data_IF_335555691111
#
_entry.id   IF_335555691111
#
_cell.length_a   1.000
_cell.length_b   1.000
_cell.length_c   1.000
_cell.angle_alpha   90.00
_cell.angle_beta   90.00
_cell.angle_gamma   90.00
#
_symmetry.space_group_name_H-M   'P 1'
#
loop_
_entity.id
_entity.type
_entity.pdbx_description
1 polymer ?
#
# COMPACT_ATOMS: atom_id res chain seq x y z
N UNK A 1 -10.96 -43.74 -14.79
CA UNK A 1 -11.28 -43.36 -13.63
C UNK A 1 -10.58 -42.36 -13.16
N UNK A 2 -9.19 -42.64 -12.49
CA UNK A 2 -8.43 -42.07 -11.92
C UNK A 2 -8.00 -40.33 -12.32
N UNK A 3 -8.06 -40.55 -13.61
CA UNK A 3 -7.94 -39.33 -14.51
C UNK A 3 -9.26 -38.09 -14.29
N UNK A 4 -10.03 -38.78 -13.89
CA UNK A 4 -11.28 -37.90 -13.95
C UNK A 4 -11.55 -37.57 -12.78
N UNK A 5 -11.44 -38.33 -11.76
CA UNK A 5 -10.64 -37.49 -10.23
C UNK A 5 -10.57 -36.55 -10.10
N UNK A 6 -8.96 -36.52 -10.54
CA UNK A 6 -8.18 -35.67 -10.36
C UNK A 6 -8.60 -34.29 -10.96
N UNK A 7 -9.42 -34.47 -12.63
CA UNK A 7 -9.72 -33.39 -13.00
C UNK A 7 -10.85 -32.79 -12.23
N UNK A 8 -11.92 -33.46 -11.79
CA UNK A 8 -12.36 -33.29 -10.65
C UNK A 8 -12.36 -32.36 -9.64
N UNK A 9 -11.05 -32.82 -8.83
CA UNK A 9 -10.53 -32.69 -8.03
C UNK A 9 -9.04 -30.97 -8.46
N UNK A 10 -9.02 -30.98 -9.54
CA UNK A 10 -8.36 -29.75 -9.93
C UNK A 10 -9.63 -28.54 -9.90
N UNK A 11 -10.68 -29.05 -10.81
CA UNK A 11 -11.55 -27.82 -11.30
C UNK A 11 -12.27 -27.60 -10.05
N UNK A 12 -12.77 -28.49 -8.66
CA UNK A 12 -13.11 -27.80 -7.59
C UNK A 12 -12.09 -27.28 -6.85
N UNK A 13 -10.65 -27.41 -6.77
CA UNK A 13 -9.80 -26.34 -5.99
C UNK A 13 -9.61 -25.56 -6.98
N UNK A 14 -10.04 -25.24 -8.20
CA UNK A 14 -9.72 -23.77 -8.80
C UNK A 14 -11.26 -22.91 -8.38
N UNK A 15 -12.34 -23.70 -8.10
CA UNK A 15 -13.40 -22.85 -8.18
C UNK A 15 -13.38 -22.51 -6.70
N UNK A 16 -12.96 -23.42 -5.62
CA UNK A 16 -12.64 -22.77 -4.17
C UNK A 16 -11.54 -20.96 -4.10
N UNK A 17 -10.50 -21.55 -5.21
CA UNK A 17 -9.35 -20.53 -4.76
C UNK A 17 -9.89 -19.42 -5.90
N UNK A 18 -10.20 -19.28 -7.13
CA UNK A 18 -10.12 -18.17 -8.23
C UNK A 18 -11.89 -17.60 -7.89
N UNK A 19 -13.25 -18.72 -7.83
CA UNK A 19 -14.10 -18.17 -7.69
C UNK A 19 -14.79 -17.71 -6.50
N UNK A 20 -14.73 -18.60 -5.34
CA UNK A 20 -15.54 -19.09 -4.22
C UNK A 20 -15.48 -17.27 -3.66
N UNK A 21 -14.06 -16.82 -3.38
CA UNK A 21 -13.77 -15.21 -2.85
C UNK A 21 -14.49 -14.34 -3.16
N UNK A 22 -14.92 -14.28 -4.88
CA UNK A 22 -15.26 -13.00 -5.27
C UNK A 22 -17.28 -12.94 -4.96
N UNK A 23 -17.35 -14.35 -4.72
CA UNK A 23 -19.22 -14.27 -4.10
C UNK A 23 -19.18 -13.63 -2.66
N UNK A 24 -18.06 -13.37 -1.74
CA UNK A 24 -18.66 -13.25 -0.87
C UNK A 24 -19.40 -11.61 -0.65
N UNK A 25 -19.42 -10.94 -1.31
CA UNK A 25 -20.65 -9.56 -1.33
C UNK A 25 -21.63 -10.36 -1.68
N UNK A 26 -22.31 -10.96 -3.23
CA UNK A 26 -23.25 -11.68 -3.00
C UNK A 26 -24.05 -12.42 -1.65
N UNK A 27 -23.30 -13.16 -1.36
CA UNK A 27 -23.55 -14.24 -0.13
C UNK A 27 -23.78 -13.11 1.40
N UNK A 28 -23.70 -11.62 1.10
CA UNK A 28 -24.37 -10.73 1.66
C UNK A 28 -25.39 -10.05 1.89
N UNK A 29 -25.87 -10.27 0.26
CA UNK A 29 -27.12 -9.25 0.24
C UNK A 29 -26.43 -8.21 -0.65
N UNK A 30 -25.14 -7.63 -0.93
CA UNK A 30 -24.64 -6.32 -1.11
C UNK A 30 -24.44 -6.15 -2.89
N UNK A 31 -24.46 -5.27 -3.18
CA UNK A 31 -24.29 -5.14 -4.56
C UNK A 31 -22.94 -4.94 -4.75
N UNK A 32 -22.58 -6.09 -6.01
CA UNK A 32 -21.05 -6.31 -6.27
C UNK A 32 -21.46 -6.20 -8.01
N UNK A 33 -20.19 -6.11 -9.39
CA UNK A 33 -20.20 -6.37 -9.91
C UNK A 33 -19.89 -7.95 -10.33
N UNK A 34 -20.66 -7.89 -11.74
CA UNK A 34 -20.22 -9.49 -12.11
C UNK A 34 -19.08 -10.11 -11.91
N UNK A 35 -18.61 -11.65 -11.36
CA UNK A 35 -17.53 -11.74 -11.48
C UNK A 35 -16.64 -11.90 -12.55
N UNK A 36 -16.92 -11.92 -13.96
CA UNK A 36 -16.23 -11.37 -15.56
C UNK A 36 -15.49 -10.14 -15.05
N UNK A 37 -16.76 -9.05 -15.07
CA UNK A 37 -16.26 -7.79 -14.56
C UNK A 37 -15.29 -7.37 -13.40
N UNK A 38 -15.42 -8.42 -12.75
CA UNK A 38 -14.28 -7.81 -11.54
C UNK A 38 -12.98 -8.35 -12.06
N UNK A 39 -12.86 -9.84 -12.92
CA UNK A 39 -11.28 -10.17 -13.38
C UNK A 39 -10.53 -8.92 -14.39
N UNK A 40 -12.05 -8.72 -15.52
CA UNK A 40 -11.60 -7.50 -16.78
C UNK A 40 -10.87 -6.69 -15.60
N UNK A 41 -11.70 -5.52 -14.30
CA UNK A 41 -11.12 -4.06 -13.89
C UNK A 41 -9.97 -4.97 -13.63
N UNK A 42 -9.63 -6.17 -12.40
CA UNK A 42 -8.30 -6.38 -12.13
C UNK A 42 -7.23 -6.48 -12.56
N UNK A 43 -7.64 -7.34 -13.95
CA UNK A 43 -6.39 -7.30 -15.33
C UNK A 43 -6.08 -5.78 -16.31
N UNK A 44 -6.79 -5.27 -15.62
CA UNK A 44 -6.79 -3.50 -16.33
C UNK A 44 -6.08 -2.92 -15.13
N UNK A 45 -6.10 -3.58 -13.66
CA UNK A 45 -5.35 -2.66 -12.62
C UNK A 45 -3.73 -3.43 -12.92
N UNK A 46 -3.95 -4.56 -13.14
CA UNK A 46 -2.09 -5.47 -12.99
C UNK A 46 -1.59 -5.52 -13.94
N UNK A 47 -2.68 -5.14 -15.59
CA UNK A 47 -1.26 -4.97 -16.13
C UNK A 47 -1.16 -3.09 -16.90
N UNK A 48 -1.68 -2.49 -15.69
CA UNK A 48 -1.38 -1.02 -15.85
C UNK A 48 -1.94 -0.44 -16.78
N UNK A 49 -3.19 -0.89 -17.54
CA UNK A 49 -3.77 -0.14 -18.62
C UNK A 49 -5.33 0.72 -17.53
N UNK A 50 -5.37 1.12 -16.47
CA UNK A 50 -6.25 2.06 -15.95
C UNK A 50 -5.35 2.07 -14.59
N UNK A 51 -5.64 3.39 -13.98
CA UNK A 51 -4.69 3.38 -12.51
C UNK A 51 -5.87 2.98 -11.62
N UNK A 52 -5.47 2.62 -10.36
CA UNK A 52 -6.68 2.14 -9.30
C UNK A 52 -7.40 3.32 -9.10
N UNK A 53 -6.97 5.09 -9.39
CA UNK A 53 -8.56 5.36 -8.93
C UNK A 53 -9.75 5.22 -9.97
N UNK A 54 -8.83 4.90 -11.28
CA UNK A 54 -10.15 4.94 -12.30
C UNK A 54 -10.92 4.09 -12.29
N UNK A 55 -10.30 2.76 -11.73
CA UNK A 55 -10.94 1.32 -11.21
C UNK A 55 -11.92 2.01 -10.18
N UNK A 56 -11.66 2.25 -9.52
CA UNK A 56 -12.42 2.80 -8.46
C UNK A 56 -13.89 3.51 -8.96
N UNK A 57 -13.53 4.10 -9.15
CA UNK A 57 -14.85 5.32 -10.69
C UNK A 57 -15.47 4.58 -11.52
N UNK A 58 -15.05 3.43 -12.48
CA UNK A 58 -15.43 2.78 -12.65
C UNK A 58 -17.05 1.94 -11.93
N UNK A 59 -16.27 1.36 -10.89
CA UNK A 59 -17.01 0.93 -9.75
C UNK A 59 -17.84 1.54 -9.35
N UNK A 60 -17.74 2.65 -9.08
CA UNK A 60 -18.86 4.03 -8.03
C UNK A 60 -19.48 4.05 -9.19
N UNK A 61 -19.48 4.36 -10.51
CA UNK A 61 -20.50 4.88 -11.49
C UNK A 61 -21.37 3.81 -11.90
N UNK A 62 -20.87 2.63 -11.54
CA UNK A 62 -22.01 1.29 -12.54
C UNK A 62 -23.30 1.09 -11.75
N UNK A 63 -23.29 1.71 -10.22
CA UNK A 63 -24.52 1.89 -9.51
C UNK A 63 -24.72 2.78 -8.98
N UNK A 64 -25.56 3.70 -9.83
CA UNK A 64 -26.21 4.68 -9.58
C UNK A 64 -27.52 4.68 -8.56
N UNK A 65 -27.31 5.45 -7.54
CA UNK A 65 -28.24 5.26 -6.17
C UNK A 65 -27.71 4.10 -5.35
N UNK A 66 -27.34 3.40 -4.97
CA UNK A 66 -26.54 2.26 -4.17
C UNK A 66 -25.96 3.55 -2.92
N UNK A 67 -26.39 2.89 -2.36
CA UNK A 67 -25.49 3.41 -0.83
C UNK A 67 -24.28 2.86 -0.50
N UNK A 68 -24.06 1.55 -0.90
CA UNK A 68 -22.60 1.02 -0.97
C UNK A 68 -22.22 -0.02 -2.35
N UNK A 69 -21.19 -0.46 -2.12
CA UNK A 69 -21.12 -1.36 -3.28
C UNK A 69 -19.87 -2.22 -3.16
N UNK A 70 -20.20 -3.32 -2.83
CA UNK A 70 -18.88 -4.56 -3.25
C UNK A 70 -18.00 -4.77 -3.91
N UNK A 71 -16.77 -4.44 -3.65
CA UNK A 71 -15.88 -5.00 -4.73
C UNK A 71 -14.63 -5.64 -4.25
N UNK A 72 -13.50 -5.48 -5.36
CA UNK A 72 -12.54 -6.59 -4.85
C UNK A 72 -10.95 -6.04 -5.09
N UNK A 73 -10.19 -5.66 -3.78
CA UNK A 73 -8.75 -5.52 -4.08
C UNK A 73 -8.18 -6.57 -4.41
N UNK A 74 -7.69 -6.91 -5.19
CA UNK A 74 -7.03 -8.30 -5.82
C UNK A 74 -8.13 -9.34 -5.24
N UNK A 75 -7.98 -9.99 -4.23
CA UNK A 75 -8.75 -11.09 -3.56
C UNK A 75 -9.43 -10.97 -2.19
N UNK A 76 -9.26 -9.94 -1.73
CA UNK A 76 -9.68 -9.31 -0.58
C UNK A 76 -11.66 -8.17 -1.12
N UNK A 77 -12.42 -8.83 -0.15
CA UNK A 77 -13.43 -8.03 -0.31
C UNK A 77 -13.20 -6.41 0.40
N UNK A 78 -13.39 -5.43 -0.69
CA UNK A 78 -13.63 -3.75 -0.01
C UNK A 78 -14.96 -3.78 -0.42
N UNK A 79 -15.43 -2.78 0.36
CA UNK A 79 -16.91 -2.28 0.75
C UNK A 79 -16.64 -0.71 0.21
N UNK A 80 -16.92 -0.32 -0.99
CA UNK A 80 -17.36 0.93 -1.17
C UNK A 80 -18.55 1.51 -0.90
N UNK A 81 -18.25 3.02 0.09
CA UNK A 81 -19.19 3.71 0.72
C UNK A 81 -20.05 4.80 -0.08
N UNK A 82 -20.63 5.31 -0.87
CA UNK A 82 -21.25 6.29 -1.25
C UNK A 82 -22.24 7.39 -0.88
N UNK A 83 -22.40 6.90 0.44
CA UNK A 83 -23.40 7.43 1.31
C UNK A 83 -22.68 8.17 2.05
N UNK A 84 -22.89 9.72 2.36
CA UNK A 84 -22.26 10.48 3.15
C UNK A 84 -22.71 10.78 4.20
N UNK A 85 -23.95 10.09 4.80
CA UNK A 85 -24.42 10.06 6.38
C UNK A 85 -23.86 8.90 6.86
N UNK A 86 -23.41 7.54 5.92
CA UNK A 86 -22.60 5.88 6.60
C UNK A 86 -21.46 6.50 6.36
N UNK A 87 -21.15 7.31 6.08
CA UNK A 87 -19.26 7.69 6.02
C UNK A 87 -19.31 8.20 7.10
N UNK A 88 -20.11 9.26 7.40
CA UNK A 88 -19.73 10.72 8.69
C UNK A 88 -20.14 9.41 9.84
N UNK A 89 -20.98 8.46 9.91
CA UNK A 89 -21.05 7.21 10.89
C UNK A 89 -19.55 6.47 10.98
N UNK A 90 -19.50 6.03 10.48
CA UNK A 90 -18.18 5.03 10.39
C UNK A 90 -17.23 5.83 10.60
N UNK A 91 -16.79 7.02 9.83
CA UNK A 91 -15.35 7.67 10.33
C UNK A 91 -15.64 8.76 11.38
N UNK A 92 -16.85 8.96 12.23
CA UNK A 92 -17.04 9.76 13.31
C UNK A 92 -17.48 9.09 14.62
N UNK A 93 -18.77 8.78 14.67
CA UNK A 93 -19.31 7.70 15.74
C UNK A 93 -18.69 6.50 15.72
N UNK A 94 -18.73 5.69 14.98
CA UNK A 94 -17.92 4.25 15.19
C UNK A 94 -16.60 4.17 14.83
N UNK A 95 -15.77 5.47 14.54
CA UNK A 95 -14.32 4.85 14.31
C UNK A 95 -13.74 4.34 15.09
N UNK A 96 -13.82 4.27 16.53
CA UNK A 96 -13.02 3.35 17.33
C UNK A 96 -13.07 1.55 17.01
N UNK A 97 -13.88 1.45 16.18
CA UNK A 97 -14.20 -0.09 15.60
C UNK A 97 -13.50 0.15 14.35
N UNK A 98 -12.95 0.94 14.06
CA UNK A 98 -11.69 0.73 12.44
C UNK A 98 -10.62 1.84 12.56
N UNK A 99 -10.11 1.23 14.04
CA UNK A 99 -8.52 2.08 14.01
C UNK A 99 -7.54 1.56 13.15
N UNK A 100 -7.58 0.22 12.20
CA UNK A 100 -6.45 -0.18 11.36
C UNK A 100 -7.05 0.67 10.37
N UNK A 101 -6.09 1.90 9.93
CA UNK A 101 -5.82 2.98 8.88
C UNK A 101 -4.39 2.79 8.89
N UNK A 102 -3.80 2.73 7.63
CA UNK A 102 -2.55 2.77 6.90
C UNK A 102 -3.01 4.10 6.32
N UNK A 103 -2.24 5.52 6.70
CA UNK A 103 -2.40 6.43 6.14
C UNK A 103 -1.39 6.93 4.66
N UNK A 104 -1.34 8.52 4.10
CA UNK A 104 -2.34 9.61 4.27
C UNK A 104 -2.60 10.62 3.41
N UNK A 105 -2.98 11.52 3.95
CA UNK A 105 -3.80 12.92 3.58
C UNK A 105 -4.96 13.28 2.71
N UNK A 106 -5.45 13.89 2.73
CA UNK A 106 -6.22 14.59 1.91
C UNK A 106 -5.68 15.72 0.88
N UNK A 107 -5.90 16.16 -0.06
CA UNK A 107 -5.12 17.67 -0.83
C UNK A 107 -5.37 18.63 -0.98
N UNK A 108 -6.96 18.57 -0.45
CA UNK A 108 -7.74 19.86 -0.08
C UNK A 108 -7.22 21.36 0.39
N UNK A 109 -5.77 21.57 0.81
CA UNK A 109 -5.49 22.74 1.08
C UNK A 109 -4.41 23.85 0.70
N UNK A 110 -3.68 23.41 -0.46
CA UNK A 110 -2.95 24.51 -1.00
C UNK A 110 -2.64 24.71 -2.85
N UNK A 111 -3.40 25.54 -2.96
CA UNK A 111 -3.26 25.90 -4.62
C UNK A 111 -1.40 25.72 -4.81
N UNK A 112 -1.19 26.02 -4.40
CA UNK A 112 0.77 25.84 -4.65
C UNK A 112 0.89 24.75 -5.86
N UNK A 113 0.41 23.42 -5.45
CA UNK A 113 0.80 22.38 -6.50
C UNK A 113 0.57 22.26 -8.16
N UNK A 114 0.30 23.77 -8.42
CA UNK A 114 -0.05 24.02 -9.91
C UNK A 114 1.52 24.05 -10.66
N UNK A 115 2.88 23.85 -10.11
CA UNK A 115 4.25 23.93 -11.27
C UNK A 115 4.93 22.49 -10.61
N UNK A 116 4.80 21.87 -12.07
CA UNK A 116 5.67 20.82 -12.38
C UNK A 116 5.75 19.39 -11.13
N UNK A 117 5.45 18.67 -11.60
CA UNK A 117 5.04 17.32 -10.81
C UNK A 117 6.07 16.75 -9.80
N UNK A 118 7.75 16.61 -10.74
CA UNK A 118 9.02 16.09 -10.88
C UNK A 118 9.61 17.15 -8.89
N UNK A 119 9.11 18.79 -9.40
CA UNK A 119 9.82 19.13 -8.24
C UNK A 119 9.33 19.05 -6.40
N UNK A 120 7.72 19.10 -6.53
CA UNK A 120 7.25 18.28 -5.38
C UNK A 120 7.45 17.22 -4.75
N UNK A 121 7.71 16.01 -5.69
CA UNK A 121 8.52 14.43 -5.75
C UNK A 121 9.32 14.85 -5.09
N UNK A 122 10.44 15.40 -5.69
CA UNK A 122 11.80 15.93 -4.84
C UNK A 122 12.11 16.53 -3.74
N UNK A 123 10.86 17.60 -3.83
CA UNK A 123 11.21 18.28 -2.77
C UNK A 123 10.56 17.54 -1.51
N UNK A 124 9.41 16.65 -1.41
CA UNK A 124 8.98 16.22 -0.55
C UNK A 124 10.01 14.65 -0.16
N UNK A 125 10.70 14.14 -0.81
CA UNK A 125 11.75 13.72 -0.99
C UNK A 125 12.56 13.87 0.07
N UNK A 126 13.21 15.11 -0.07
CA UNK A 126 14.20 15.79 0.87
C UNK A 126 13.71 16.22 2.07
N UNK A 127 12.27 16.48 2.22
CA UNK A 127 11.57 16.40 3.33
C UNK A 127 11.85 15.31 4.45
N UNK A 128 11.09 14.29 3.90
CA UNK A 128 11.45 12.75 4.61
C UNK A 128 12.77 12.57 4.70
N UNK A 129 14.08 12.52 3.54
CA UNK A 129 15.01 12.48 3.98
C UNK A 129 15.68 13.10 5.47
N UNK A 130 15.24 14.43 5.36
CA UNK A 130 15.63 15.51 6.45
C UNK A 130 15.02 15.09 8.03
N UNK A 131 13.52 14.80 7.99
CA UNK A 131 13.08 14.57 9.32
C UNK A 131 12.96 12.90 9.61
N UNK A 132 12.77 12.09 8.91
CA UNK A 132 12.62 10.41 9.29
C UNK A 132 14.06 10.40 9.14
N UNK A 133 14.58 10.35 8.11
CA UNK A 133 16.43 9.97 8.24
C UNK A 133 16.89 10.58 8.88
N UNK A 134 17.40 11.75 8.53
CA UNK A 134 18.40 12.96 9.20
C UNK A 134 19.38 13.48 8.34
N UNK A 135 19.19 12.97 7.26
CA UNK A 135 20.31 13.48 5.49
C UNK A 135 19.46 14.61 4.93
N UNK A 136 21.17 15.25 4.91
CA UNK A 136 20.80 16.55 4.29
C UNK A 136 21.12 15.88 2.61
N UNK A 137 19.58 15.91 2.11
CA UNK A 137 19.15 15.67 0.90
C UNK A 137 19.02 16.40 -0.08
N UNK A 138 19.89 16.87 -1.39
CA UNK A 138 19.57 18.27 -2.07
C UNK A 138 19.04 17.90 -3.17
N UNK A 139 17.61 16.97 -3.59
CA UNK A 139 17.53 16.33 -5.31
C UNK A 139 16.76 17.38 -5.83
N UNK A 140 16.80 18.62 -5.37
CA UNK A 140 16.09 19.45 -6.62
C UNK A 140 17.44 19.93 -7.30
N UNK A 141 18.71 20.24 -6.53
CA UNK A 141 19.89 20.73 -7.05
C UNK A 141 20.56 19.19 -7.70
N UNK A 142 20.84 18.27 -7.30
CA UNK A 142 21.15 16.68 -7.51
C UNK A 142 20.52 16.07 -8.11
N UNK A 143 20.49 16.15 -9.28
CA UNK A 143 19.18 15.39 -9.97
C UNK A 143 19.76 13.95 -9.80
N UNK A 144 20.54 13.19 -9.86
CA UNK A 144 21.27 11.88 -9.61
C UNK A 144 21.54 11.57 -8.06
N UNK A 145 21.19 12.24 -6.83
CA UNK A 145 20.76 11.92 -5.65
C UNK A 145 20.60 10.33 -5.83
N UNK A 146 21.47 9.70 -4.71
CA UNK A 146 21.64 8.25 -4.66
C UNK A 146 20.39 8.06 -3.93
N UNK A 147 19.87 8.86 -3.16
CA UNK A 147 18.57 8.55 -1.89
C UNK A 147 16.76 8.84 -2.45
N UNK A 148 17.14 9.49 -3.53
CA UNK A 148 16.12 9.83 -4.57
C UNK A 148 15.85 8.59 -5.88
N UNK A 149 17.03 8.19 -6.26
CA UNK A 149 16.93 7.37 -7.35
C UNK A 149 16.69 5.95 -6.36
N UNK A 150 16.72 5.37 -5.14
CA UNK A 150 16.80 4.03 -4.79
C UNK A 150 15.36 4.31 -4.30
N UNK A 151 14.58 5.36 -3.72
CA UNK A 151 13.66 5.71 -3.63
C UNK A 151 12.65 5.15 -4.62
N UNK A 152 13.07 6.05 -5.92
CA UNK A 152 11.92 5.69 -7.45
C UNK A 152 12.62 4.13 -7.55
N UNK A 153 13.38 3.40 -7.33
CA UNK A 153 13.42 2.18 -7.88
C UNK A 153 12.71 1.26 -6.55
N UNK A 154 12.31 1.72 -5.58
CA UNK A 154 11.28 1.12 -4.43
C UNK A 154 10.07 1.34 -5.03
N UNK A 155 9.68 2.34 -5.58
CA UNK A 155 8.29 2.54 -5.68
C UNK A 155 8.19 2.56 -7.47
N UNK A 156 9.19 1.78 -8.11
CA UNK A 156 9.00 1.47 -9.64
C UNK A 156 7.89 -0.19 -9.76
N UNK A 157 6.70 0.04 -9.68
CA UNK A 157 6.04 -1.51 -9.77
C UNK A 157 5.39 -1.85 -11.39
N UNK A 158 6.49 -1.17 -12.51
CA UNK A 158 6.55 -1.36 -13.81
C UNK A 158 6.58 -2.97 -13.93
N UNK A 159 7.29 -4.18 -13.46
CA UNK A 159 7.69 -5.01 -14.05
C UNK A 159 6.80 -6.23 -13.83
N UNK A 160 6.99 -6.77 -15.12
CA UNK A 160 5.52 -7.77 -14.77
C UNK A 160 6.05 -9.27 -13.20
N UNK A 161 7.80 -9.10 -13.28
CA UNK A 161 7.74 -10.16 -12.25
C UNK A 161 7.54 -9.61 -10.78
N UNK A 162 7.52 -8.11 -10.82
CA UNK A 162 6.79 -7.30 -9.73
C UNK A 162 5.33 -7.92 -9.51
N UNK A 163 5.01 -7.62 -10.34
CA UNK A 163 3.24 -7.98 -10.31
C UNK A 163 2.89 -9.15 -9.89
N UNK A 164 3.88 -10.13 -10.72
CA UNK A 164 3.87 -11.52 -10.03
C UNK A 164 4.09 -11.87 -8.76
N UNK A 165 5.19 -11.08 -7.81
CA UNK A 165 5.55 -11.20 -6.33
C UNK A 165 4.56 -10.57 -5.57
N UNK A 166 3.76 -9.34 -6.01
CA UNK A 166 2.81 -8.72 -5.56
C UNK A 166 1.60 -10.25 -5.26
N UNK A 167 0.78 -10.39 -6.41
CA UNK A 167 -0.05 -11.53 -5.87
C UNK A 167 0.13 -12.97 -5.53
N UNK A 168 1.98 -13.15 -5.73
CA UNK A 168 2.29 -14.55 -4.62
C UNK A 168 1.99 -14.30 -3.57
N UNK A 169 2.32 -12.74 -3.07
CA UNK A 169 2.44 -12.09 -1.45
C UNK A 169 1.04 -12.24 -0.92
N UNK A 170 0.13 -11.81 -1.54
CA UNK A 170 -1.56 -11.35 -1.31
C UNK A 170 -1.66 -12.71 -1.61
N UNK A 171 -2.09 -13.67 -2.95
CA UNK A 171 -2.78 -14.92 -2.62
C UNK A 171 -2.16 -15.91 -1.96
N UNK A 172 -0.67 -16.24 -1.62
CA UNK A 172 -0.42 -17.46 -1.53
C UNK A 172 0.57 -17.04 -0.45
N UNK A 173 0.72 -16.49 1.08
CA UNK A 173 1.79 -16.17 1.68
C UNK A 173 2.87 -17.32 2.23
N UNK A 174 1.94 -18.66 2.08
CA UNK A 174 3.27 -19.54 2.38
C UNK A 174 3.82 -19.78 1.28
N UNK A 175 3.64 -19.94 0.63
CA UNK A 175 4.76 -20.12 -1.13
C UNK A 175 5.43 -18.77 -0.95
N UNK A 176 4.93 -17.58 -0.96
CA UNK A 176 6.03 -16.35 -0.76
C UNK A 176 7.03 -16.66 0.61
N UNK A 177 6.74 -16.79 1.31
CA UNK A 177 7.78 -16.95 2.71
C UNK A 177 8.65 -18.63 2.12
N UNK A 178 8.27 -19.57 1.85
CA UNK A 178 8.78 -20.77 1.56
C UNK A 178 9.92 -20.21 -0.08
N UNK A 179 9.40 -19.40 -1.02
CA UNK A 179 10.58 -19.43 -2.00
C UNK A 179 11.47 -17.51 -1.44
N UNK A 180 11.17 -17.31 -0.84
CA UNK A 180 11.83 -16.40 0.04
C UNK A 180 11.80 -14.56 -0.46
N UNK A 181 10.59 -14.97 -0.93
CA UNK A 181 10.32 -13.77 -1.75
C UNK A 181 10.30 -12.07 -1.15
N UNK A 182 11.48 -11.40 -1.58
CA UNK A 182 11.22 -10.13 -0.87
C UNK A 182 10.77 -9.20 -1.90
N UNK A 183 9.74 -8.18 -1.02
CA UNK A 183 9.19 -7.36 -1.90
C UNK A 183 10.03 -6.27 -2.95
N UNK A 184 10.73 -6.00 -2.03
CA UNK A 184 12.35 -4.85 -2.49
C UNK A 184 13.34 -5.42 -3.31
N UNK A 185 13.87 -5.09 -3.92
CA UNK A 185 15.40 -5.16 -4.85
C UNK A 185 15.84 -5.13 -3.54
N UNK A 186 16.99 -6.24 -3.55
CA UNK A 186 18.14 -6.45 -2.75
C UNK A 186 19.30 -5.40 -2.44
N UNK A 187 19.29 -4.18 -3.63
CA UNK A 187 20.16 -3.16 -3.45
C UNK A 187 19.54 -2.39 -2.56
N UNK A 188 17.82 -1.94 -2.53
CA UNK A 188 17.90 -0.60 -2.13
C UNK A 188 17.51 -1.29 -0.28
N UNK A 189 17.19 -2.17 -0.35
CA UNK A 189 17.09 -2.85 1.01
C UNK A 189 18.49 -2.33 1.74
N UNK A 190 19.47 -3.18 1.13
CA UNK A 190 20.60 -2.92 1.41
C UNK A 190 20.92 -1.06 1.37
N UNK A 191 20.94 -0.72 0.76
CA UNK A 191 21.22 0.96 0.76
C UNK A 191 20.58 1.26 2.39
N UNK A 192 19.06 1.63 2.22
CA UNK A 192 18.54 2.09 3.28
C UNK A 192 18.67 1.45 4.97
N UNK A 193 18.92 -0.06 5.03
CA UNK A 193 19.60 -0.67 5.99
C UNK A 193 20.72 -0.49 6.39
N UNK A 194 21.29 0.22 5.53
CA UNK A 194 23.34 0.77 5.95
C UNK A 194 23.11 2.10 6.47
N UNK A 195 22.19 2.69 5.28
CA UNK A 195 22.11 4.68 5.78
C UNK A 195 21.70 4.75 7.20
N UNK A 196 20.37 4.01 7.47
CA UNK A 196 20.22 4.05 9.15
C UNK A 196 21.10 3.23 9.70
N UNK A 197 21.77 2.36 9.67
CA UNK A 197 22.61 2.19 10.52
C UNK A 197 24.38 3.20 10.78
N UNK A 198 24.53 3.27 9.64
CA UNK A 198 25.45 3.97 9.91
C UNK A 198 25.50 5.77 10.39
N UNK A 199 23.85 5.82 10.01
CA UNK A 199 23.13 7.50 11.06
C UNK A 199 23.17 7.15 12.47
N UNK A 200 22.74 6.41 13.00
CA UNK A 200 22.61 5.76 14.33
C UNK A 200 23.98 5.38 15.02
N UNK A 201 24.99 5.00 14.40
CA UNK A 201 26.38 4.48 14.85
C UNK A 201 26.96 6.01 15.19
N UNK A 202 27.25 7.05 13.84
CA UNK A 202 27.62 8.11 14.09
C UNK A 202 26.83 9.61 14.76
N UNK A 203 25.90 9.18 15.26
CA UNK A 203 25.17 9.75 16.26
C UNK A 203 25.58 9.15 17.56
N UNK A 204 25.79 7.82 17.86
CA UNK A 204 26.25 7.48 19.37
C UNK A 204 27.62 8.01 19.29
N UNK A 205 28.39 7.99 18.46
CA UNK A 205 29.65 8.46 18.52
C UNK A 205 30.21 9.47 18.79
N UNK A 206 29.33 10.69 18.21
CA UNK A 206 29.80 12.16 18.21
C UNK A 206 28.54 12.94 18.93
N UNK A 207 27.84 11.66 19.55
CA UNK A 207 26.95 12.31 20.51
C UNK A 207 26.13 13.58 20.10
N UNK A 208 25.27 13.10 18.82
CA UNK A 208 25.02 13.97 18.00
C UNK A 208 23.40 13.99 18.71
N UNK A 209 22.25 14.79 19.16
CA UNK A 209 21.00 14.62 19.49
C UNK A 209 20.49 15.77 18.22
N UNK A 210 19.70 15.42 17.80
CA UNK A 210 18.23 16.01 16.67
C UNK A 210 17.20 15.31 16.81
N UNK A 211 16.41 15.86 17.21
CA UNK A 211 15.12 15.34 17.68
C UNK A 211 13.95 15.08 16.33
N UNK A 212 14.74 14.45 15.84
CA UNK A 212 14.32 13.53 14.53
C UNK A 212 13.36 12.19 14.72
N UNK A 213 13.32 11.76 13.81
CA UNK A 213 12.77 10.02 13.78
C UNK A 213 13.53 9.05 14.10
N UNK A 214 14.73 9.22 13.84
CA UNK A 214 15.75 8.14 14.02
C UNK A 214 16.12 8.59 15.84
N UNK A 215 16.12 9.61 16.30
CA UNK A 215 15.97 9.94 17.38
C UNK A 215 15.07 9.42 18.27
N UNK A 216 13.63 9.78 18.07
CA UNK A 216 12.73 9.03 18.85
C UNK A 216 12.78 7.55 18.74
N UNK A 217 12.70 6.52 17.23
CA UNK A 217 13.26 5.29 17.96
C UNK A 217 14.24 4.74 18.80
N UNK A 218 15.46 5.42 18.56
CA UNK A 218 16.76 5.03 19.47
C UNK A 218 16.29 5.21 21.10
N UNK A 219 15.58 6.43 21.02
CA UNK A 219 15.00 6.87 22.77
C UNK A 219 14.02 5.38 22.71
N UNK A 220 12.91 5.40 21.72
CA UNK A 220 12.33 4.32 21.90
C UNK A 220 12.23 2.85 22.85
N UNK A 221 13.42 2.67 21.57
CA UNK A 221 14.28 1.44 21.94
C UNK A 221 15.21 1.45 23.59
N UNK A 222 15.55 2.66 23.88
CA UNK A 222 16.15 2.16 25.39
C UNK A 222 14.98 2.36 26.27
N UNK A 223 13.73 2.08 25.96
CA UNK A 223 12.57 2.16 27.10
C UNK A 223 12.30 3.63 27.70
N UNK A 224 12.67 4.45 26.99
CA UNK A 224 12.84 6.24 27.52
C UNK A 224 11.27 6.46 27.37
N UNK A 225 10.45 6.53 26.00
CA UNK A 225 9.68 6.76 25.47
C UNK A 225 7.95 6.40 26.22
N UNK A 226 7.38 6.67 27.11
CA UNK A 226 5.79 6.79 27.66
C UNK A 226 4.62 6.95 27.01
N UNK A 227 3.65 5.49 26.79
CA UNK A 227 2.57 5.92 26.53
C UNK A 227 1.75 6.90 27.69
N UNK A 228 1.63 8.40 26.76
CA UNK A 228 0.56 8.92 27.72
C UNK A 228 -0.97 8.15 27.24
N UNK A 229 -1.11 7.96 28.54
CA UNK A 229 -2.70 7.80 28.69
C UNK A 229 -3.75 9.45 27.99
N UNK A 230 -4.36 9.18 27.09
CA UNK A 230 -4.78 10.09 26.70
C UNK A 230 -6.25 10.11 27.58
N UNK A 231 -6.52 11.08 28.55
CA UNK A 231 -7.57 11.39 29.58
C UNK A 231 -8.85 11.52 28.83
#
# INVERSE_FOLDING_TARGET
>A
MFWIAIVLGLVTFIYFILIKPFQYWESKGVPQLTILRVWYESARGIFQFACQAEIIKSVYDTFPGSRYVGGYQFFKPMLFLKDPDLIKQLTVKDFDHFLDHNQPISEEIEPIFGKKPISIERFANDVIASTAFGIACDSLKDRENEYYLMGKKATNFRGAGTVIKFILLFMCPTLSKLLGLKLFHKSVSEFFLTLVKTNIESRKKNAIVRPDMIYLLMEARKGRLKHEKSD
#
